data_IF_358150686568
#
_entry.id   IF_358150686568
#
_cell.length_a   1.000
_cell.length_b   1.000
_cell.length_c   1.000
_cell.angle_alpha   90.00
_cell.angle_beta   90.00
_cell.angle_gamma   90.00
#
_symmetry.space_group_name_H-M   'P 1'
#
loop_
_entity.id
_entity.type
_entity.pdbx_description
1 polymer ?
#
# COMPACT_ATOMS: atom_id res chain seq x y z
N UNK A 1 -5.74 9.93 -2.22
CA UNK A 1 -6.72 9.88 -3.57
C UNK A 1 -7.69 10.48 -2.40
N UNK A 2 -8.77 11.61 -2.72
CA UNK A 2 -9.85 12.08 -2.18
C UNK A 2 -10.89 11.49 -2.97
N UNK A 3 -11.81 11.29 -1.52
CA UNK A 3 -13.38 10.52 -1.91
C UNK A 3 -14.17 11.24 -1.38
N UNK A 4 -15.52 11.04 -2.05
CA UNK A 4 -16.48 11.72 -1.45
C UNK A 4 -16.84 13.61 -1.34
N UNK A 5 -15.73 14.07 -2.66
CA UNK A 5 -16.08 15.52 -2.47
C UNK A 5 -17.46 16.16 -2.72
N UNK A 6 -17.86 16.92 -1.85
CA UNK A 6 -18.92 17.52 -2.03
C UNK A 6 -20.56 16.73 -1.99
N UNK A 7 -20.18 15.66 -0.81
CA UNK A 7 -20.68 14.58 -0.65
C UNK A 7 -21.25 15.06 1.23
N UNK A 8 -22.23 14.28 1.88
CA UNK A 8 -22.42 14.63 3.35
C UNK A 8 -22.05 13.27 4.32
N UNK A 9 -21.89 12.18 3.68
CA UNK A 9 -21.93 10.80 3.88
C UNK A 9 -20.23 9.77 3.01
N UNK A 10 -19.04 9.53 3.78
CA UNK A 10 -19.06 8.70 3.28
C UNK A 10 -18.76 6.77 3.81
N UNK A 11 -18.64 5.99 3.62
CA UNK A 11 -18.73 4.88 4.10
C UNK A 11 -17.70 3.58 3.53
N UNK A 12 -16.50 3.33 4.05
CA UNK A 12 -15.42 2.90 3.76
C UNK A 12 -15.53 1.09 4.40
N UNK A 13 -15.70 0.07 3.53
CA UNK A 13 -15.92 -1.05 3.78
C UNK A 13 -14.54 -1.68 3.92
N UNK A 14 -13.98 -2.13 4.67
CA UNK A 14 -12.61 -3.18 4.34
C UNK A 14 -12.36 -4.25 4.64
N UNK A 15 -11.16 -5.10 4.56
CA UNK A 15 -10.60 -6.61 5.21
C UNK A 15 -9.19 -6.47 4.59
N UNK A 16 -8.77 -7.12 6.11
CA UNK A 16 -7.18 -7.71 5.72
C UNK A 16 -7.49 -9.10 5.20
N UNK A 17 -6.61 -9.89 5.57
CA UNK A 17 -6.30 -11.14 4.71
C UNK A 17 -6.94 -12.34 5.87
N UNK A 18 -7.54 -12.11 7.02
CA UNK A 18 -8.82 -12.82 7.51
C UNK A 18 -9.95 -12.79 7.08
N UNK A 19 -10.18 -11.79 6.15
CA UNK A 19 -11.61 -11.56 5.87
C UNK A 19 -13.02 -11.60 6.44
N UNK A 20 -12.45 -10.41 7.48
CA UNK A 20 -13.18 -10.16 8.20
C UNK A 20 -13.69 -8.71 7.74
N UNK A 21 -14.58 -8.49 7.12
CA UNK A 21 -14.75 -7.04 6.62
C UNK A 21 -15.39 -6.21 7.72
N UNK A 22 -14.93 -5.15 7.81
CA UNK A 22 -15.05 -3.97 8.66
C UNK A 22 -15.80 -2.65 7.88
N UNK A 23 -16.42 -1.65 8.19
CA UNK A 23 -16.99 -0.82 7.75
C UNK A 23 -17.04 0.42 8.91
N UNK A 24 -15.76 1.56 8.46
CA UNK A 24 -16.25 2.74 8.52
C UNK A 24 -17.05 3.61 8.06
N UNK A 25 -17.94 4.86 9.27
CA UNK A 25 -18.59 5.95 8.65
C UNK A 25 -18.28 6.75 8.60
N UNK A 26 -18.07 8.00 8.13
CA UNK A 26 -17.89 9.53 8.72
C UNK A 26 -19.03 10.45 8.21
N UNK A 27 -19.19 11.30 8.32
CA UNK A 27 -19.98 12.37 7.95
C UNK A 27 -18.88 13.55 7.70
N UNK A 28 -17.72 13.26 7.97
CA UNK A 28 -16.52 14.33 7.32
C UNK A 28 -15.81 13.85 6.44
N UNK A 29 -16.74 14.43 5.51
CA UNK A 29 -15.99 14.61 3.77
C UNK A 29 -15.52 15.68 3.49
N UNK A 30 -14.65 15.98 2.34
CA UNK A 30 -14.16 14.90 1.71
C UNK A 30 -13.22 13.49 2.57
N UNK A 31 -12.65 12.53 2.26
CA UNK A 31 -12.25 11.15 3.32
C UNK A 31 -10.77 11.04 2.52
N UNK A 32 -9.97 11.06 2.44
CA UNK A 32 -8.79 10.23 2.13
C UNK A 32 -8.51 8.80 2.43
N UNK A 33 -8.07 7.52 2.11
CA UNK A 33 -8.19 6.53 2.30
C UNK A 33 -6.68 6.02 1.76
N UNK A 34 -5.81 6.03 3.01
CA UNK A 34 -4.13 5.20 2.58
C UNK A 34 -4.14 3.83 2.48
N UNK A 35 -3.48 2.82 1.99
CA UNK A 35 -3.11 1.69 2.53
C UNK A 35 -1.62 1.80 2.52
N UNK A 36 -1.10 0.95 3.37
CA UNK A 36 0.06 0.33 3.44
C UNK A 36 0.78 -0.30 4.91
N UNK A 37 1.83 -0.30 4.59
CA UNK A 37 2.50 -1.05 5.67
C UNK A 37 2.17 -0.36 7.15
N UNK A 38 2.41 -1.39 8.34
CA UNK A 38 1.52 -0.71 9.88
C UNK A 38 2.91 0.18 9.49
N UNK A 39 2.70 0.76 10.44
CA UNK A 39 4.46 2.05 11.21
C UNK A 39 4.65 1.51 12.33
N UNK A 40 3.89 0.19 12.86
CA UNK A 40 4.73 -1.46 14.11
C UNK A 40 5.12 -1.96 12.92
N UNK A 41 5.62 -2.20 11.98
CA UNK A 41 6.29 -2.81 11.47
C UNK A 41 7.61 -3.55 11.89
N UNK A 42 7.58 -5.11 11.85
CA UNK A 42 9.32 -5.19 11.86
C UNK A 42 9.84 -5.27 11.31
N UNK A 43 11.23 -4.85 11.45
CA UNK A 43 12.40 -4.74 10.52
C UNK A 43 13.44 -5.34 10.64
N UNK A 44 14.16 -5.77 9.65
CA UNK A 44 15.79 -5.95 9.92
C UNK A 44 16.58 -4.92 8.58
N UNK A 45 17.65 -4.89 9.36
CA UNK A 45 18.49 -4.08 8.43
C UNK A 45 19.55 -4.84 7.88
N UNK A 46 20.57 -5.14 6.44
CA UNK A 46 21.32 -5.60 6.06
C UNK A 46 22.01 -4.84 5.67
N UNK A 47 23.95 -4.44 6.26
CA UNK A 47 24.90 -3.64 5.50
C UNK A 47 25.34 -4.59 4.34
N UNK A 48 25.87 -4.19 3.26
CA UNK A 48 26.18 -5.10 2.16
C UNK A 48 27.11 -4.20 1.87
N UNK A 49 28.31 -4.52 1.88
CA UNK A 49 29.72 -4.05 1.40
C UNK A 49 30.42 -5.50 0.16
N UNK A 50 30.74 -4.95 -0.98
CA UNK A 50 31.65 -6.07 -1.77
C UNK A 50 32.66 -5.10 -2.91
N UNK A 51 33.54 -6.03 -2.78
CA UNK A 51 34.50 -5.08 -3.71
C UNK A 51 34.92 -5.95 -4.91
N UNK A 52 35.38 -5.85 -5.96
CA UNK A 52 35.10 -6.46 -7.27
C UNK A 52 36.57 -6.46 -8.68
N UNK A 53 36.93 -7.70 -8.62
CA UNK A 53 38.29 -7.00 -9.61
C UNK A 53 38.25 -6.44 -10.47
N UNK A 54 39.20 -5.38 -10.79
CA UNK A 54 39.40 -4.20 -11.35
C UNK A 54 39.80 -4.42 -13.33
N UNK A 55 40.40 -5.91 -13.35
CA UNK A 55 41.11 -5.88 -14.30
C UNK A 55 40.90 -5.31 -15.68
N UNK A 56 39.61 -5.51 -16.07
CA UNK A 56 39.05 -4.62 -17.19
C UNK A 56 37.49 -4.30 -16.92
N UNK A 57 37.18 -3.53 -17.39
CA UNK A 57 35.45 -2.78 -17.96
C UNK A 57 34.85 -4.11 -18.04
N UNK A 58 33.93 -4.00 -16.46
CA UNK A 58 33.05 -5.20 -16.60
C UNK A 58 31.75 -5.50 -15.83
N UNK A 59 30.34 -5.73 -15.97
CA UNK A 59 29.73 -5.51 -15.08
C UNK A 59 29.46 -7.08 -14.00
N UNK A 60 29.45 -6.88 -12.91
CA UNK A 60 29.47 -7.81 -11.96
C UNK A 60 27.99 -7.92 -11.40
N UNK A 61 27.76 -9.21 -11.27
CA UNK A 61 25.76 -9.22 -10.63
C UNK A 61 26.70 -9.92 -8.96
N UNK A 62 25.30 -9.36 -8.49
CA UNK A 62 25.22 -9.84 -6.90
C UNK A 62 24.30 -10.01 -6.32
N UNK A 63 23.76 -11.31 -5.07
CA UNK A 63 22.60 -10.84 -4.50
C UNK A 63 22.89 -10.81 -2.87
N UNK A 64 21.80 -10.05 -2.36
CA UNK A 64 22.06 -10.23 -0.99
C UNK A 64 20.26 -10.86 -0.63
N UNK A 65 20.47 -11.48 -0.03
CA UNK A 65 20.23 -11.94 0.71
C UNK A 65 19.28 -11.50 2.03
N UNK A 66 17.97 -11.52 2.34
CA UNK A 66 17.06 -11.67 4.05
C UNK A 66 18.22 -11.92 5.20
N UNK A 67 18.21 -11.29 6.17
CA UNK A 67 18.50 -11.63 7.33
C UNK A 67 17.94 -13.09 8.37
N UNK A 68 18.44 -14.00 8.70
CA UNK A 68 18.34 -15.27 9.44
C UNK A 68 16.45 -15.01 10.10
N UNK A 69 16.69 -13.71 10.79
CA UNK A 69 15.66 -13.34 11.74
C UNK A 69 14.08 -12.77 10.95
N UNK A 70 14.48 -12.58 9.39
CA UNK A 70 12.92 -12.66 9.21
C UNK A 70 11.83 -14.15 8.90
N UNK A 71 10.62 -14.01 9.10
CA UNK A 71 10.03 -15.20 9.14
C UNK A 71 10.05 -15.51 7.71
N UNK A 72 10.11 -17.32 7.68
CA UNK A 72 10.11 -17.18 6.16
C UNK A 72 8.40 -17.89 6.19
N UNK A 73 7.97 -18.14 4.34
CA UNK A 73 6.06 -18.37 4.67
C UNK A 73 5.30 -17.40 5.02
N UNK A 74 5.77 -15.70 4.95
CA UNK A 74 4.65 -15.09 5.28
C UNK A 74 3.94 -14.93 3.68
N UNK A 75 2.77 -14.68 4.17
CA UNK A 75 1.48 -14.89 2.92
C UNK A 75 1.52 -13.52 2.05
N UNK A 76 2.26 -12.42 2.57
CA UNK A 76 2.70 -11.17 1.92
C UNK A 76 4.39 -10.95 2.11
N UNK A 77 5.09 -11.32 0.71
CA UNK A 77 6.63 -11.26 1.27
C UNK A 77 7.11 -9.62 1.70
N UNK A 78 8.59 -10.20 2.13
CA UNK A 78 8.53 -8.45 3.22
C UNK A 78 9.01 -7.46 1.96
N UNK A 79 8.98 -6.21 2.21
CA UNK A 79 9.18 -5.12 1.45
C UNK A 79 10.38 -5.24 1.70
N UNK A 80 11.27 -4.21 0.65
CA UNK A 80 13.20 -4.21 0.86
C UNK A 80 12.67 -2.58 0.20
N UNK A 81 13.52 -2.35 1.27
CA UNK A 81 13.90 -0.46 1.23
C UNK A 81 15.20 -0.63 1.37
N UNK A 82 15.84 0.11 -0.13
CA UNK A 82 16.88 1.26 0.23
C UNK A 82 17.01 2.52 0.74
N UNK A 83 18.10 2.28 2.58
CA UNK A 83 18.24 3.27 3.12
C UNK A 83 19.34 4.20 2.55
N UNK A 84 20.42 3.89 2.54
CA UNK A 84 21.54 4.52 1.33
C UNK A 84 22.29 3.59 1.08
N UNK A 85 23.14 4.01 0.26
CA UNK A 85 23.77 3.17 -1.17
C UNK A 85 24.76 3.84 -1.85
N UNK A 86 25.83 3.09 -1.84
CA UNK A 86 27.45 3.85 -3.33
C UNK A 86 27.98 2.92 -3.50
N UNK A 87 28.25 3.15 -5.18
CA UNK A 87 28.52 2.70 -5.93
C UNK A 87 30.09 3.54 -6.60
N UNK A 88 30.72 3.08 -6.96
CA UNK A 88 32.41 3.31 -7.60
C UNK A 88 32.12 4.04 -9.04
N UNK A 89 30.89 3.15 -9.52
CA UNK A 89 31.29 3.68 -11.07
C UNK A 89 29.72 4.07 -10.80
N UNK A 90 28.65 2.67 -11.62
CA UNK A 90 27.48 3.01 -11.86
C UNK A 90 27.02 1.26 -11.80
N UNK A 91 25.54 1.30 -11.32
CA UNK A 91 24.76 0.03 -11.55
C UNK A 91 23.48 -0.01 -10.82
N UNK A 92 23.17 -1.26 -9.87
CA UNK A 92 21.89 -1.53 -9.72
C UNK A 92 21.66 -2.07 -8.55
N UNK A 93 20.36 -1.95 -7.60
CA UNK A 93 19.95 -3.04 -6.63
C UNK A 93 18.54 -2.85 -6.62
N UNK A 94 17.94 -4.45 -6.79
CA UNK A 94 15.90 -4.37 -7.46
C UNK A 94 15.73 -3.45 -8.81
N UNK A 95 14.72 -2.19 -8.29
CA UNK A 95 13.90 -1.64 -9.20
C UNK A 95 14.64 0.13 -8.86
N UNK A 96 15.89 0.18 -8.11
CA UNK A 96 16.82 1.09 -8.06
C UNK A 96 18.04 1.00 -9.26
N UNK A 97 18.15 2.22 -9.39
CA UNK A 97 19.72 2.43 -10.64
C UNK A 97 20.14 4.00 -10.86
N UNK A 98 21.37 3.60 -10.03
CA UNK A 98 22.40 4.47 -9.41
C UNK A 98 22.50 5.94 -11.05
N UNK A 99 21.90 5.12 -12.27
CA UNK A 99 22.38 5.90 -14.13
C UNK A 99 23.68 6.21 -13.76
N UNK A 100 24.01 6.41 -15.00
CA UNK A 100 25.69 6.45 -15.65
C UNK A 100 26.61 6.97 -14.51
N UNK A 101 27.80 7.57 -14.21
CA UNK A 101 29.08 7.96 -13.65
C UNK A 101 30.11 7.04 -13.13
N UNK A 102 30.54 8.30 -12.43
CA UNK A 102 32.44 7.44 -11.79
C UNK A 102 31.98 7.25 -9.85
N UNK A 103 31.39 7.91 -9.78
CA UNK A 103 30.50 7.01 -7.84
C UNK A 103 29.08 7.32 -8.07
N UNK A 104 28.07 7.09 -7.60
CA UNK A 104 27.10 7.32 -7.47
C UNK A 104 26.33 7.18 -5.63
N UNK A 105 25.93 7.88 -5.18
CA UNK A 105 25.35 7.41 -4.19
C UNK A 105 23.88 7.81 -3.80
N UNK A 106 23.58 7.04 -2.85
CA UNK A 106 21.66 7.44 -2.47
C UNK A 106 21.57 7.08 -0.80
N UNK A 107 21.12 8.10 0.22
CA UNK A 107 21.07 8.26 1.14
C UNK A 107 21.26 10.29 1.29
N UNK A 108 21.59 10.09 2.77
CA UNK A 108 21.93 11.48 3.65
C UNK A 108 20.53 11.76 4.19
N UNK A 109 19.88 12.99 3.58
CA UNK A 109 18.18 13.23 4.35
C UNK A 109 17.01 13.00 3.39
N UNK A 110 17.59 11.91 2.74
CA UNK A 110 16.70 11.01 1.91
C UNK A 110 15.86 9.93 1.99
N UNK A 111 14.40 10.21 2.03
CA UNK A 111 13.79 8.79 2.59
C UNK A 111 13.51 7.22 1.81
N UNK A 112 13.69 6.71 3.00
CA UNK A 112 13.46 5.20 2.52
C UNK A 112 12.80 4.72 1.15
N UNK A 113 13.51 4.12 0.37
CA UNK A 113 13.38 4.13 -0.91
C UNK A 113 13.09 2.43 -1.15
N UNK A 114 11.70 2.20 -1.72
CA UNK A 114 11.10 0.64 -1.69
C UNK A 114 12.03 0.36 -3.31
N UNK A 115 12.89 -0.74 -3.18
CA UNK A 115 13.39 -0.89 -4.27
C UNK A 115 13.43 -2.68 -4.81
N UNK A 116 12.07 -3.25 -3.94
CA UNK A 116 11.92 -4.50 -4.29
C UNK A 116 10.61 -5.11 -3.13
N UNK A 117 11.04 -6.76 -3.00
CA UNK A 117 10.17 -7.57 -2.14
C UNK A 117 10.51 -8.98 -2.09
N UNK A 118 10.59 -9.85 -1.23
CA UNK A 118 11.14 -11.17 -1.10
C UNK A 118 12.52 -11.17 0.05
N UNK A 119 13.00 -12.12 0.06
CA UNK A 119 14.04 -12.84 0.93
C UNK A 119 15.18 -12.95 0.60
N UNK A 120 15.24 -12.28 -0.82
CA UNK A 120 16.51 -11.34 -1.79
C UNK A 120 16.22 -10.76 -3.18
N UNK A 121 17.20 -9.44 -3.11
CA UNK A 121 17.19 -8.91 -4.57
C UNK A 121 19.01 -8.90 -4.66
N UNK A 122 18.56 -8.72 -6.04
CA UNK A 122 19.44 -8.87 -6.85
C UNK A 122 20.76 -7.58 -7.35
N UNK A 123 21.22 -7.42 -7.72
CA UNK A 123 22.24 -5.72 -7.98
C UNK A 123 23.53 -6.14 -8.86
N UNK A 124 23.74 -4.93 -9.12
CA UNK A 124 24.74 -5.03 -10.29
C UNK A 124 25.83 -4.05 -10.07
N UNK A 125 26.78 -4.25 -10.27
CA UNK A 125 27.77 -2.62 -10.37
C UNK A 125 28.45 -3.14 -11.49
N UNK A 126 28.99 -2.02 -12.28
CA UNK A 126 29.60 -1.87 -13.47
C UNK A 126 30.77 -1.03 -13.17
N UNK A 127 31.79 -1.82 -13.80
CA UNK A 127 33.29 -1.11 -13.77
C UNK A 127 33.52 -0.80 -15.08
N UNK A 128 33.55 0.63 -15.09
CA UNK A 128 33.36 1.51 -16.47
C UNK A 128 35.27 1.59 -16.42
N UNK A 129 36.43 1.17 -15.51
CA UNK A 129 37.86 1.46 -15.87
C UNK A 129 38.62 0.71 -15.46
N UNK A 130 39.84 0.34 -15.75
CA UNK A 130 40.65 -0.96 -15.24
C UNK A 130 41.54 -0.74 -13.94
N UNK A 131 40.40 -0.42 -12.82
CA UNK A 131 40.84 -0.51 -11.35
C UNK A 131 39.44 -1.13 -10.47
N UNK A 132 39.44 -1.75 -9.17
CA UNK A 132 38.87 -2.40 -8.46
C UNK A 132 37.54 -1.55 -8.37
N UNK A 133 36.29 -2.20 -8.33
CA UNK A 133 35.09 -1.12 -8.33
C UNK A 133 34.27 -2.05 -6.91
N UNK A 134 33.35 -0.96 -6.07
CA UNK A 134 32.48 -1.71 -5.53
C UNK A 134 31.42 -1.61 -4.97
N UNK A 135 30.11 -2.09 -4.65
CA UNK A 135 29.14 -1.87 -4.27
C UNK A 135 28.94 -1.72 -2.75
N UNK A 136 28.22 -0.98 -2.40
CA UNK A 136 27.67 -0.38 0.01
C UNK A 136 26.44 -0.59 -0.61
N UNK A 137 26.06 -0.93 0.14
CA UNK A 137 24.70 -0.84 0.80
C UNK A 137 23.87 -0.88 2.08
N UNK A 138 22.91 0.04 2.56
CA UNK A 138 21.96 -0.49 3.53
C UNK A 138 20.64 -0.55 2.98
N UNK A 139 20.39 -1.67 3.82
CA UNK A 139 18.63 -2.45 3.12
C UNK A 139 18.16 -2.54 4.16
N UNK A 140 16.98 -2.00 4.33
CA UNK A 140 15.67 -2.39 5.65
C UNK A 140 15.02 -3.40 4.71
N UNK A 141 14.68 -4.14 4.87
CA UNK A 141 13.54 -5.68 5.06
C UNK A 141 12.66 -5.16 5.90
N UNK A 142 11.40 -5.01 5.77
CA UNK A 142 9.98 -4.21 6.32
C UNK A 142 9.09 -5.52 6.13
N UNK A 143 8.43 -5.89 7.01
CA UNK A 143 7.16 -7.23 7.18
C UNK A 143 6.47 -6.92 8.34
N UNK A 144 5.28 -7.48 8.52
CA UNK A 144 4.75 -7.23 9.57
C UNK A 144 3.32 -6.35 8.91
N UNK A 145 1.83 -6.84 9.41
CA UNK A 145 0.45 -6.47 9.23
C UNK A 145 0.34 -4.84 7.69
N UNK A 146 -0.87 -4.85 7.48
CA UNK A 146 -1.30 -4.02 5.97
C UNK A 146 -1.45 -2.89 7.41
N UNK A 147 -2.16 -1.77 7.26
CA UNK A 147 -2.51 -0.30 7.68
C UNK A 147 -3.49 0.04 6.68
N UNK A 148 -4.82 0.47 7.17
CA UNK A 148 -5.55 1.45 6.27
C UNK A 148 -5.65 2.66 7.41
N UNK A 149 -5.05 3.82 6.83
CA UNK A 149 -5.57 5.23 7.11
C UNK A 149 -6.40 5.79 6.43
N UNK A 150 -7.48 6.52 7.60
CA UNK A 150 -8.33 7.29 6.97
C UNK A 150 -8.41 8.76 6.99
N UNK A 151 -8.22 9.49 6.30
CA UNK A 151 -8.28 10.90 6.77
C UNK A 151 -9.25 11.98 5.98
N UNK A 152 -9.62 12.91 6.72
CA UNK A 152 -10.30 14.36 6.59
C UNK A 152 -9.75 15.57 6.80
N UNK A 153 -9.54 16.73 5.91
CA UNK A 153 -8.69 17.99 5.35
C UNK A 153 -7.72 17.49 6.27
N UNK A 154 -6.90 16.81 5.88
CA UNK A 154 -5.49 16.40 6.46
C UNK A 154 -5.49 15.96 7.81
N UNK A 155 -6.59 15.49 8.61
CA UNK A 155 -6.84 15.08 9.59
C UNK A 155 -6.78 13.72 9.74
N UNK A 156 -6.03 12.68 10.64
CA UNK A 156 -6.11 10.91 10.69
C UNK A 156 -7.68 11.54 11.30
N UNK A 157 -8.66 10.22 10.80
CA UNK A 157 -9.74 10.05 11.63
C UNK A 157 -10.10 8.40 11.55
N UNK A 158 -9.11 7.74 11.64
CA UNK A 158 -9.26 6.40 11.64
C UNK A 158 -7.88 5.86 10.93
N UNK A 159 -7.55 4.55 11.56
CA UNK A 159 -6.57 3.43 11.18
C UNK A 159 -6.82 2.25 12.01
N UNK A 160 -6.22 1.08 10.96
CA UNK A 160 -6.33 0.22 11.77
C UNK A 160 -4.90 -0.41 10.96
N UNK A 161 -5.04 -1.90 11.38
CA UNK A 161 -3.52 -3.03 11.22
C UNK A 161 -4.06 -3.84 11.02
N UNK A 162 -3.66 -5.04 10.43
CA UNK A 162 -4.14 -6.25 10.55
C UNK A 162 -3.29 -7.06 9.22
N UNK A 163 -3.42 -8.27 8.90
CA UNK A 163 -3.21 -9.24 8.08
C UNK A 163 -2.91 -8.52 6.45
N UNK A 164 -1.73 -8.65 5.73
CA UNK A 164 -2.06 -8.57 4.32
C UNK A 164 -2.19 -9.46 3.54
N UNK A 165 -3.63 -9.33 2.31
CA UNK A 165 -3.67 -7.56 1.77
C UNK A 165 -4.91 -7.16 2.94
N UNK A 166 -4.85 -5.62 2.48
CA UNK A 166 -5.52 -5.34 3.17
C UNK A 166 -6.73 -4.47 1.43
N UNK A 167 -7.89 -4.86 1.45
CA UNK A 167 -9.27 -4.74 0.67
C UNK A 167 -10.14 -3.08 0.74
N UNK A 168 -10.52 -2.52 0.13
CA UNK A 168 -11.17 -1.53 0.46
C UNK A 168 -12.45 -0.84 -0.69
N UNK A 169 -13.22 -0.75 -0.12
CA UNK A 169 -14.15 0.23 -1.20
C UNK A 169 -14.80 1.39 -0.57
N UNK A 170 -14.92 2.04 -1.36
CA UNK A 170 -15.59 3.17 -0.68
C UNK A 170 -17.04 3.91 -1.48
N UNK A 171 -17.58 4.31 -0.44
CA UNK A 171 -19.36 4.46 -0.72
C UNK A 171 -19.42 5.99 -0.28
N UNK A 172 -20.09 7.05 -1.61
CA UNK A 172 -20.12 8.37 -1.22
C UNK A 172 -21.70 8.46 -1.52
N UNK A 173 -21.87 9.04 0.01
CA UNK A 173 -23.47 9.09 -0.71
C UNK A 173 -24.29 8.67 -1.50
N UNK A 174 -24.76 7.18 -1.38
CA UNK A 174 -24.99 5.99 -1.94
C UNK A 174 -26.37 6.63 -2.54
N UNK A 175 -26.85 7.74 -3.68
CA UNK A 175 -28.32 8.28 -3.91
C UNK A 175 -28.47 7.19 -4.39
N UNK A 176 -29.49 6.71 -4.27
CA UNK A 176 -30.68 5.74 -4.68
C UNK A 176 -30.56 5.71 -6.28
N UNK A 177 -30.59 4.90 -7.10
CA UNK A 177 -30.80 4.89 -8.65
C UNK A 177 -32.14 5.83 -8.97
N UNK A 178 -32.41 6.38 -10.14
CA UNK A 178 -33.71 7.62 -10.62
C UNK A 178 -34.66 6.16 -10.51
N UNK A 179 -35.45 6.23 -9.77
CA UNK A 179 -36.71 5.66 -9.77
C UNK A 179 -36.96 5.02 -8.36
N UNK A 180 -35.75 4.94 -7.55
CA UNK A 180 -35.96 4.62 -6.16
C UNK A 180 -35.54 5.94 -5.03
N UNK A 181 -36.90 5.36 -3.98
CA UNK A 181 -36.43 5.98 -2.71
C UNK A 181 -35.25 5.33 -1.55
N UNK A 182 -34.69 6.29 -1.13
CA UNK A 182 -33.81 5.98 0.26
C UNK A 182 -34.73 5.53 1.10
N UNK A 183 -34.45 4.93 1.96
CA UNK A 183 -35.56 3.92 3.42
C UNK A 183 -34.22 3.85 4.55
N UNK A 184 -34.33 4.65 5.37
CA UNK A 184 -33.53 4.98 7.00
C UNK A 184 -34.25 3.56 7.84
N UNK A 185 -33.58 2.52 8.18
CA UNK A 185 -34.19 1.62 9.52
C UNK A 185 -33.24 1.47 10.35
N UNK A 186 -33.67 2.02 11.57
CA UNK A 186 -32.50 1.91 12.88
C UNK A 186 -31.67 0.13 12.98
N UNK A 187 -32.35 -0.49 13.00
CA UNK A 187 -31.87 -2.08 12.76
C UNK A 187 -31.12 -2.48 11.53
N UNK A 188 -30.84 -1.75 10.27
CA UNK A 188 -30.50 -2.00 8.80
C UNK A 188 -29.30 -0.47 8.97
N UNK A 189 -27.86 -1.91 8.50
CA UNK A 189 -26.87 -0.78 8.64
C UNK A 189 -26.31 -0.47 6.79
N UNK A 190 -27.01 1.41 7.47
CA UNK A 190 -26.87 1.91 6.00
C UNK A 190 -27.98 2.13 5.52
N UNK A 191 -28.99 2.53 4.49
CA UNK A 191 -30.05 2.69 4.25
C UNK A 191 -30.34 1.75 2.52
N UNK A 192 -32.13 1.28 2.22
CA UNK A 192 -32.47 0.70 1.09
C UNK A 192 -32.95 1.48 0.39
N UNK A 193 -32.05 1.14 -0.84
CA UNK A 193 -33.30 1.48 -2.19
C UNK A 193 -34.30 0.86 -2.85
N UNK A 194 -35.71 1.48 -2.30
CA UNK A 194 -36.83 0.84 -2.70
C UNK A 194 -37.53 1.37 -3.86
N UNK A 195 -37.71 0.35 -5.26
CA UNK A 195 -38.59 1.20 -6.21
C UNK A 195 -40.05 1.82 -5.81
N UNK A 196 -39.91 2.71 -6.28
CA UNK A 196 -41.14 3.73 -6.34
C UNK A 196 -42.33 2.69 -7.10
N UNK A 197 -41.96 2.11 -8.11
CA UNK A 197 -42.96 1.57 -9.08
C UNK A 197 -43.27 0.86 -8.39
N UNK A 198 -42.97 -0.03 -7.51
CA UNK A 198 -43.12 -1.69 -6.93
C UNK A 198 -43.62 -0.86 -6.32
N UNK A 199 -43.66 0.09 -5.46
CA UNK A 199 -44.15 0.50 -3.87
C UNK A 199 -45.62 0.73 -4.32
N UNK A 200 -45.80 2.07 -5.03
CA UNK A 200 -47.23 2.09 -5.25
C UNK A 200 -47.80 1.19 -6.29
N UNK A 201 -47.54 0.36 -6.89
CA UNK A 201 -48.07 -0.73 -7.43
C UNK A 201 -48.65 -1.59 -5.98
N UNK A 202 -47.76 -2.09 -5.09
CA UNK A 202 -48.32 -2.65 -3.10
C UNK A 202 -49.41 -1.70 -2.92
N UNK A 203 -49.03 -0.20 -2.77
CA UNK A 203 -49.88 0.32 -1.85
C UNK A 203 -51.60 0.57 -2.71
N UNK A 204 -51.52 0.45 -4.51
CA UNK A 204 -52.75 0.52 -4.96
C UNK A 204 -53.20 -0.74 -4.98
N UNK A 205 -53.08 -1.66 -4.58
CA UNK A 205 -53.47 -3.07 -4.63
C UNK A 205 -53.44 -3.90 -2.96
N UNK A 206 -53.31 -2.91 -1.72
CA UNK A 206 -54.09 -2.63 -0.64
C UNK A 206 -55.28 -1.98 -1.03
N UNK A 207 -54.72 -0.60 -1.09
CA UNK A 207 -55.79 0.15 -0.90
C UNK A 207 -57.31 -0.45 -1.35
N UNK A 208 -56.97 -0.98 -2.89
CA UNK A 208 -57.92 -1.48 -3.50
C UNK A 208 -58.72 -2.77 -2.85
N UNK A 209 -57.91 -3.23 -1.84
CA UNK A 209 -58.59 -4.66 -1.04
C UNK A 209 -59.48 -4.17 0.21
N UNK A 210 -59.24 -2.73 0.49
CA UNK A 210 -59.64 -2.29 1.58
C UNK A 210 -61.11 -1.40 1.19
N UNK A 211 -60.96 -1.24 -0.33
CA UNK A 211 -62.55 -0.96 -0.31
C UNK A 211 -63.94 -1.84 -0.47
#
# INVERSE_FOLDING_TARGET
MSYCTNKTKAVVKFHFADNKQKIFESDKVPIEVVTGLADDTLKATVNFSNGYPGENPQTFNFTINAPPNIPQGLQTPPEIYLISGYWDDWGSVGSYSTGYGIVKSYGGDSPPLRIGSGYSINGTVVNVKPYECFARCELEWRWGGCKITISSQGKKVFEETGACPVKFKVSCDDDCPPGDIRCEHPGYPGFCCIPCKGTADKINNLANRIK
#
